data_IF_578856471568
#
_entry.id   IF_578856471568
#
_cell.length_a   1.000
_cell.length_b   1.000
_cell.length_c   1.000
_cell.angle_alpha   90.00
_cell.angle_beta   90.00
_cell.angle_gamma   90.00
#
_symmetry.space_group_name_H-M   'P 1'
#
loop_
_entity.id
_entity.type
_entity.pdbx_description
1 polymer ?
#
# COMPACT_ATOMS: atom_id res chain seq x y z
N UNK A 1 -2.47 73.21 -22.82
CA UNK A 1 -1.84 72.14 -22.50
C UNK A 1 -2.79 71.52 -21.35
N UNK A 2 -2.76 70.20 -21.63
CA UNK A 2 -3.78 68.98 -20.52
C UNK A 2 -3.10 69.45 -19.59
N UNK A 3 -3.70 69.17 -18.16
CA UNK A 3 -3.25 69.18 -16.90
C UNK A 3 -3.43 67.79 -16.46
N UNK A 4 -2.68 66.93 -16.25
CA UNK A 4 -2.95 65.64 -15.78
C UNK A 4 -2.79 65.78 -13.96
N UNK A 5 -4.07 65.23 -13.73
CA UNK A 5 -4.14 64.62 -12.10
C UNK A 5 -3.81 63.60 -12.02
N UNK A 6 -3.24 63.70 -10.94
CA UNK A 6 -3.56 62.20 -10.20
C UNK A 6 -3.85 61.95 -9.12
N UNK A 7 -4.58 61.00 -9.19
CA UNK A 7 -5.15 60.59 -7.56
C UNK A 7 -4.98 59.31 -7.03
N UNK A 8 -4.35 59.68 -5.49
CA UNK A 8 -3.88 59.02 -4.61
C UNK A 8 -4.54 58.38 -3.45
N UNK A 9 -4.55 57.16 -3.39
CA UNK A 9 -5.26 56.37 -1.96
C UNK A 9 -4.88 57.33 -0.73
N UNK A 10 -6.38 57.70 -0.52
CA UNK A 10 -6.57 58.66 1.16
C UNK A 10 -5.73 58.00 2.36
N UNK A 11 -5.82 58.50 3.13
CA UNK A 11 -5.18 57.44 4.77
C UNK A 11 -6.17 56.07 4.99
N UNK A 12 -7.40 56.35 4.46
CA UNK A 12 -8.25 55.52 5.09
C UNK A 12 -8.36 54.44 3.86
N UNK A 13 -7.79 54.48 2.62
CA UNK A 13 -7.78 53.48 1.54
C UNK A 13 -6.49 53.40 1.49
N UNK A 14 -5.58 53.81 2.33
CA UNK A 14 -4.34 52.99 3.02
C UNK A 14 -4.38 51.60 3.51
N UNK A 15 -5.17 52.23 4.69
CA UNK A 15 -5.60 50.94 5.93
C UNK A 15 -6.52 49.99 4.93
N UNK A 16 -7.70 50.35 4.38
CA UNK A 16 -8.33 49.41 3.97
C UNK A 16 -7.65 48.52 3.09
N UNK A 17 -6.39 49.14 2.15
CA UNK A 17 -5.93 47.90 1.12
C UNK A 17 -4.72 47.30 2.09
N UNK A 18 -4.02 47.76 3.05
CA UNK A 18 -3.12 47.23 3.72
C UNK A 18 -4.05 45.73 4.73
N UNK A 19 -5.19 46.07 5.39
CA UNK A 19 -6.07 45.05 5.57
C UNK A 19 -6.66 44.11 4.89
N UNK A 20 -6.98 44.61 3.40
CA UNK A 20 -7.14 43.63 2.24
C UNK A 20 -5.94 42.67 1.74
N UNK A 21 -4.69 43.23 1.86
CA UNK A 21 -3.36 42.69 1.45
C UNK A 21 -3.28 41.72 2.35
N UNK A 22 -3.20 41.91 3.83
CA UNK A 22 -3.44 40.78 5.33
C UNK A 22 -3.56 39.69 4.68
N UNK A 23 -5.18 39.46 3.90
CA UNK A 23 -6.27 38.44 3.49
C UNK A 23 -5.87 37.84 2.67
N UNK A 24 -4.81 37.96 1.79
CA UNK A 24 -4.24 38.00 0.63
C UNK A 24 -3.05 36.85 0.74
N UNK A 25 -2.62 37.05 1.52
CA UNK A 25 -1.10 36.34 1.81
C UNK A 25 -1.26 35.49 3.10
N UNK A 26 -1.24 34.22 2.70
CA UNK A 26 -0.85 33.07 3.89
C UNK A 26 0.80 33.79 4.88
N UNK A 27 0.32 33.92 5.73
CA UNK A 27 1.65 34.89 6.37
C UNK A 27 2.71 33.80 6.70
N UNK A 28 4.09 33.88 6.50
CA UNK A 28 4.71 32.52 6.56
C UNK A 28 6.11 33.32 7.94
N UNK A 29 6.22 32.47 8.96
CA UNK A 29 6.57 33.06 10.11
C UNK A 29 8.11 31.83 10.20
N UNK A 30 9.13 32.55 11.00
CA UNK A 30 9.90 31.54 10.96
C UNK A 30 9.57 31.86 12.93
N UNK A 31 10.26 30.53 13.79
CA UNK A 31 10.40 30.40 14.89
C UNK A 31 11.53 29.72 15.08
N UNK A 32 12.49 30.65 16.04
CA UNK A 32 14.01 30.29 16.21
C UNK A 32 14.52 29.78 17.60
N UNK A 33 13.00 30.27 18.79
CA UNK A 33 13.45 30.14 20.24
C UNK A 33 11.88 29.10 20.35
N UNK A 34 12.12 28.85 21.93
CA UNK A 34 11.04 28.03 22.24
C UNK A 34 10.05 28.62 22.34
N UNK A 35 8.96 27.40 21.98
CA UNK A 35 7.31 27.73 21.87
C UNK A 35 6.35 27.25 22.43
N UNK A 36 5.59 27.15 23.29
CA UNK A 36 4.24 26.65 23.22
C UNK A 36 3.44 26.04 22.11
N UNK A 37 3.49 24.78 21.44
CA UNK A 37 2.47 25.09 20.29
C UNK A 37 1.28 25.11 20.18
N UNK A 38 0.59 24.91 21.59
CA UNK A 38 -1.12 25.23 21.77
C UNK A 38 -0.77 27.08 21.68
N UNK A 39 -0.01 27.94 21.43
CA UNK A 39 -0.02 29.11 21.28
C UNK A 39 -0.40 29.53 20.06
N UNK A 40 0.58 28.73 19.32
CA UNK A 40 0.49 29.25 17.41
C UNK A 40 -0.94 28.98 17.14
N UNK A 41 -2.03 30.06 17.25
CA UNK A 41 -3.31 30.50 16.83
C UNK A 41 -3.29 31.08 15.58
N UNK A 42 -2.04 31.75 15.14
CA UNK A 42 -2.73 32.56 14.07
C UNK A 42 -2.50 31.49 12.67
N UNK A 43 -3.22 31.68 11.95
CA UNK A 43 -3.32 31.14 10.46
C UNK A 43 -2.22 31.82 9.71
N UNK A 44 -1.28 30.68 8.96
CA UNK A 44 -0.25 30.56 8.44
C UNK A 44 0.53 29.52 8.39
N UNK A 45 1.64 29.68 7.68
CA UNK A 45 2.78 28.76 8.04
C UNK A 45 4.32 29.29 8.30
N UNK A 46 4.14 28.52 9.22
CA UNK A 46 5.71 28.02 10.56
C UNK A 46 6.59 27.37 10.29
N UNK A 47 7.92 27.57 9.74
CA UNK A 47 9.41 27.35 9.99
C UNK A 47 9.71 27.18 10.91
N UNK A 48 9.97 25.53 11.61
CA UNK A 48 10.15 25.38 12.60
C UNK A 48 11.54 25.18 12.49
N UNK A 49 13.02 26.30 13.15
CA UNK A 49 14.04 26.44 13.38
C UNK A 49 14.28 25.94 14.63
N UNK A 50 13.84 25.15 15.37
CA UNK A 50 14.49 25.23 17.24
C UNK A 50 13.65 23.93 17.42
N UNK A 51 14.79 23.04 18.12
CA UNK A 51 13.88 21.69 19.07
C UNK A 51 13.29 21.91 20.43
N UNK A 52 13.50 23.02 20.94
CA UNK A 52 13.22 23.96 21.95
C UNK A 52 11.55 24.28 22.02
N UNK A 53 10.49 23.42 23.08
CA UNK A 53 9.37 24.18 23.33
C UNK A 53 8.65 22.75 23.67
N UNK A 54 7.35 23.21 23.58
CA UNK A 54 6.62 22.00 24.34
C UNK A 54 4.81 21.85 23.20
N UNK A 55 4.04 20.68 23.88
CA UNK A 55 2.72 20.37 22.98
C UNK A 55 3.15 20.27 21.70
N UNK A 56 4.15 19.61 21.06
CA UNK A 56 4.79 19.16 19.85
C UNK A 56 4.37 17.93 19.43
N UNK A 57 4.28 17.42 18.47
CA UNK A 57 4.27 15.74 18.08
C UNK A 57 5.42 14.84 18.56
N UNK A 58 6.70 16.07 17.83
CA UNK A 58 8.19 15.34 17.84
C UNK A 58 9.13 16.68 18.05
N UNK A 59 10.19 16.50 18.53
CA UNK A 59 11.08 17.56 18.99
C UNK A 59 12.07 17.24 17.61
N UNK A 60 11.77 18.11 16.73
CA UNK A 60 12.26 18.47 15.65
C UNK A 60 12.07 19.82 15.03
N UNK A 61 12.95 20.06 13.85
CA UNK A 61 12.58 21.01 12.75
C UNK A 61 11.53 20.82 11.72
N UNK A 62 11.17 21.68 11.21
CA UNK A 62 9.75 21.45 9.92
C UNK A 62 9.14 22.38 9.60
N UNK A 63 7.87 22.08 8.60
CA UNK A 63 6.82 22.84 8.46
C UNK A 63 5.63 22.88 9.46
N UNK A 64 5.38 23.58 9.98
CA UNK A 64 4.13 23.62 10.70
C UNK A 64 2.91 24.57 10.06
N UNK A 65 1.69 23.90 9.68
CA UNK A 65 0.38 24.49 9.13
C UNK A 65 -0.18 24.82 10.05
N UNK A 66 -0.76 26.22 10.17
CA UNK A 66 -2.31 26.37 11.19
C UNK A 66 -2.85 27.26 10.34
N UNK A 67 -4.48 26.83 10.55
CA UNK A 67 -5.44 27.15 9.59
C UNK A 67 -6.74 26.97 10.79
N UNK A 68 -7.71 28.07 10.49
CA UNK A 68 -9.02 27.22 10.98
C UNK A 68 -9.98 28.76 11.44
N UNK A 69 -10.58 28.85 12.18
CA UNK A 69 -11.63 30.12 12.61
C UNK A 69 -11.27 29.95 13.96
N UNK A 70 -12.21 31.09 15.19
CA UNK A 70 -11.98 31.59 16.59
C UNK A 70 -12.62 30.13 16.71
N UNK A 71 -13.30 29.14 17.33
CA UNK A 71 -13.83 28.15 17.22
C UNK A 71 -13.50 26.83 16.90
N UNK A 72 -12.78 27.03 15.95
CA UNK A 72 -12.19 25.68 15.21
C UNK A 72 -11.01 25.49 14.40
N UNK A 73 -9.91 25.04 14.76
CA UNK A 73 -8.90 25.50 14.51
C UNK A 73 -7.81 23.88 14.08
N UNK A 74 -7.00 23.94 13.12
CA UNK A 74 -6.06 22.34 13.01
C UNK A 74 -4.71 23.05 12.94
N UNK A 75 -3.83 21.93 13.24
CA UNK A 75 -2.12 21.96 13.08
C UNK A 75 -1.99 21.05 12.34
N UNK A 76 -1.10 21.02 10.92
CA UNK A 76 -0.13 20.12 10.50
C UNK A 76 1.69 20.39 10.80
N UNK A 77 1.69 19.27 10.98
CA UNK A 77 3.54 19.34 10.67
C UNK A 77 3.69 18.14 10.53
N UNK A 78 5.22 18.60 9.62
CA UNK A 78 6.14 18.28 8.91
C UNK A 78 7.21 18.09 8.85
N UNK A 79 7.67 17.25 9.58
CA UNK A 79 9.32 17.37 10.36
C UNK A 79 10.25 16.44 9.26
N UNK A 80 11.65 17.76 9.31
CA UNK A 80 12.76 17.45 8.44
C UNK A 80 13.66 16.03 8.50
N UNK A 81 12.88 15.22 9.09
CA UNK A 81 13.37 13.41 9.69
C UNK A 81 13.02 12.52 9.12
N UNK A 82 11.78 12.68 8.67
CA UNK A 82 10.89 11.49 8.27
C UNK A 82 9.96 11.83 6.66
N UNK A 83 10.34 11.34 5.75
CA UNK A 83 9.71 11.81 4.30
C UNK A 83 8.17 11.30 4.29
N UNK A 84 7.80 9.97 5.48
CA UNK A 84 6.20 9.18 5.38
C UNK A 84 5.58 9.86 6.78
N UNK A 85 6.19 10.37 7.03
CA UNK A 85 5.01 11.10 8.39
C UNK A 85 4.76 12.37 8.56
N UNK A 86 3.70 12.99 8.63
CA UNK A 86 2.37 14.29 8.81
C UNK A 86 2.01 13.88 10.14
N UNK A 87 1.85 15.02 10.90
CA UNK A 87 1.43 15.00 11.99
C UNK A 87 0.66 16.06 11.79
N UNK A 88 -1.01 15.67 12.38
CA UNK A 88 -2.36 16.64 12.63
C UNK A 88 -2.90 16.65 14.12
N UNK A 89 -3.50 17.74 13.98
CA UNK A 89 -4.51 17.85 15.64
C UNK A 89 -5.41 18.64 14.92
N UNK A 90 -6.36 18.62 15.95
CA UNK A 90 -7.49 19.82 15.80
C UNK A 90 -7.91 20.68 17.57
N UNK A 91 -8.31 21.86 17.02
CA UNK A 91 -8.34 22.53 18.37
C UNK A 91 -10.03 22.96 17.82
N UNK A 92 -10.60 22.45 19.03
CA UNK A 92 -12.12 22.74 19.41
C UNK A 92 -12.30 22.18 20.92
N UNK A 93 -12.87 23.52 21.60
CA UNK A 93 -12.42 23.67 23.03
C UNK A 93 -11.03 22.71 23.86
N UNK A 94 -10.19 23.31 23.29
CA UNK A 94 -8.85 22.84 24.02
C UNK A 94 -8.59 22.09 22.46
N UNK A 95 -6.98 21.76 22.41
CA UNK A 95 -6.18 21.23 21.48
C UNK A 95 -6.22 19.40 21.58
N UNK A 96 -6.39 18.85 20.74
CA UNK A 96 -6.31 17.56 20.79
C UNK A 96 -5.15 16.93 20.32
N UNK A 97 -5.49 15.44 21.36
CA UNK A 97 -3.75 14.51 20.97
C UNK A 97 -3.69 14.87 19.64
N UNK A 98 -2.15 14.72 19.37
CA UNK A 98 -1.65 14.88 17.88
C UNK A 98 -1.36 13.26 17.53
N UNK A 99 -2.08 13.39 16.59
CA UNK A 99 -2.41 12.14 15.43
C UNK A 99 -1.24 12.06 14.81
N UNK A 100 -0.59 11.15 14.13
CA UNK A 100 0.06 10.45 13.63
C UNK A 100 -0.13 9.89 12.19
N UNK A 101 -0.19 10.65 10.77
CA UNK A 101 -0.07 10.15 9.65
C UNK A 101 0.88 9.34 8.78
N UNK A 102 0.83 8.32 9.31
CA UNK A 102 2.42 7.93 8.41
C UNK A 102 1.52 7.73 6.95
N UNK A 103 2.56 8.20 5.98
CA UNK A 103 2.09 7.96 4.44
C UNK A 103 2.96 6.66 4.41
N UNK A 104 1.66 5.58 3.77
CA UNK A 104 2.17 4.33 3.50
C UNK A 104 2.63 5.19 1.87
N UNK A 105 3.80 4.81 1.70
CA UNK A 105 4.19 5.79 0.67
C UNK A 105 3.97 4.18 -0.26
N UNK A 106 3.03 4.24 -1.28
CA UNK A 106 2.50 3.54 -2.49
C UNK A 106 3.59 4.28 -3.30
N UNK A 107 4.25 4.19 -3.04
CA UNK A 107 5.48 4.82 -4.21
C UNK A 107 7.19 3.98 -3.71
N UNK A 108 7.11 2.71 -4.22
CA UNK A 108 8.33 2.53 -3.66
C UNK A 108 8.02 0.63 -3.78
N UNK A 109 8.03 0.30 -2.35
CA UNK A 109 8.02 -0.98 -2.15
C UNK A 109 6.68 -1.38 -0.77
N UNK A 110 5.93 -1.88 -1.85
CA UNK A 110 4.41 -2.52 -0.65
C UNK A 110 4.48 -3.95 -0.72
N UNK A 111 5.31 -4.56 -0.78
CA UNK A 111 6.11 -6.05 -0.97
C UNK A 111 5.63 -6.41 -2.43
N UNK A 112 5.86 -6.06 -3.92
CA UNK A 112 5.96 -6.70 -4.37
C UNK A 112 7.46 -7.62 -5.16
N UNK A 113 7.08 -8.51 -5.21
CA UNK A 113 8.38 -9.41 -5.45
C UNK A 113 9.03 -9.98 -6.67
N UNK A 114 7.94 -9.30 -7.01
CA UNK A 114 8.51 -9.73 -9.17
C UNK A 114 8.06 -10.84 -9.38
N UNK A 115 8.27 -11.71 -10.70
CA UNK A 115 7.63 -13.31 -10.41
C UNK A 115 8.99 -13.93 -10.23
N UNK A 116 8.43 -14.86 -8.84
CA UNK A 116 9.80 -15.71 -8.79
C UNK A 116 9.46 -17.41 -9.24
N UNK A 117 10.25 -18.08 -9.98
CA UNK A 117 9.96 -19.26 -10.31
C UNK A 117 9.79 -20.48 -9.25
N UNK A 118 8.58 -21.29 -9.65
CA UNK A 118 8.01 -22.36 -9.04
C UNK A 118 9.15 -23.37 -9.71
N UNK A 119 9.42 -24.14 -8.58
CA UNK A 119 9.88 -26.01 -8.74
C UNK A 119 9.11 -26.66 -8.92
N UNK A 120 9.21 -27.19 -9.88
CA UNK A 120 8.06 -28.47 -10.16
C UNK A 120 8.18 -30.06 -9.20
N UNK A 121 7.46 -30.53 -8.73
CA UNK A 121 7.43 -31.67 -8.05
C UNK A 121 7.87 -33.26 -8.71
N UNK A 122 8.07 -34.17 -7.95
CA UNK A 122 8.37 -35.77 -8.32
C UNK A 122 7.31 -35.80 -9.63
N UNK A 123 8.04 -36.14 -10.76
CA UNK A 123 6.85 -36.57 -12.57
C UNK A 123 6.16 -35.56 -12.68
N UNK A 124 6.22 -33.95 -12.23
CA UNK A 124 5.81 -32.91 -12.49
C UNK A 124 6.80 -31.91 -13.22
N UNK A 125 6.53 -31.35 -14.42
CA UNK A 125 7.68 -30.46 -15.59
C UNK A 125 6.74 -29.49 -16.14
N UNK A 126 7.42 -28.18 -16.34
CA UNK A 126 6.99 -26.96 -16.96
C UNK A 126 5.96 -28.13 -18.40
N UNK A 127 4.55 -27.08 -18.52
CA UNK A 127 4.63 -27.70 -20.29
C UNK A 127 5.45 -27.30 -21.86
N UNK A 128 6.04 -25.86 -21.01
CA UNK A 128 7.12 -25.76 -22.10
C UNK A 128 7.61 -24.12 -21.30
N UNK A 129 8.70 -23.93 -21.68
CA UNK A 129 9.36 -22.77 -21.12
C UNK A 129 9.22 -21.23 -20.77
N UNK A 130 8.00 -21.38 -21.67
CA UNK A 130 7.24 -19.80 -21.52
C UNK A 130 5.64 -19.96 -20.54
N UNK A 131 5.26 -21.23 -20.23
CA UNK A 131 4.44 -22.03 -19.50
C UNK A 131 4.82 -22.29 -17.57
N UNK A 132 6.10 -22.18 -17.61
CA UNK A 132 6.80 -22.35 -16.43
C UNK A 132 6.06 -21.95 -15.17
N UNK A 133 5.73 -22.99 -13.92
CA UNK A 133 5.19 -22.18 -12.78
C UNK A 133 5.51 -21.11 -12.20
N UNK A 134 4.99 -20.32 -11.58
CA UNK A 134 5.84 -18.66 -11.50
C UNK A 134 4.54 -18.58 -10.08
N UNK A 135 5.24 -17.28 -9.15
CA UNK A 135 4.70 -16.99 -8.05
C UNK A 135 5.21 -15.50 -7.62
N UNK A 136 3.96 -14.35 -7.40
CA UNK A 136 3.95 -13.24 -7.27
C UNK A 136 3.53 -12.60 -5.84
N UNK A 137 4.11 -12.05 -5.14
CA UNK A 137 3.23 -11.65 -4.26
C UNK A 137 3.62 -9.88 -4.53
N UNK A 138 1.75 -9.28 -4.21
CA UNK A 138 2.11 -7.88 -4.47
C UNK A 138 1.49 -7.47 -3.09
N UNK A 139 1.59 -6.90 -2.07
CA UNK A 139 0.96 -6.23 -1.04
C UNK A 139 0.85 -7.58 0.09
N UNK A 140 -0.57 -7.98 0.14
CA UNK A 140 -0.81 -9.01 1.09
C UNK A 140 -1.74 -10.27 -0.26
N UNK A 141 -1.64 -9.85 -1.40
CA UNK A 141 -1.97 -10.50 -1.99
C UNK A 141 -1.21 -11.45 -2.76
N UNK A 142 -1.17 -12.56 -2.80
CA UNK A 142 -0.07 -13.46 -3.78
C UNK A 142 -0.84 -14.44 -4.81
N UNK A 143 -0.47 -14.39 -5.94
CA UNK A 143 -0.81 -15.14 -6.93
C UNK A 143 0.48 -16.33 -8.03
N UNK A 144 -0.20 -17.39 -8.11
CA UNK A 144 0.66 -18.33 -8.59
C UNK A 144 -0.09 -18.59 -10.03
N UNK A 145 0.72 -18.73 -10.96
CA UNK A 145 0.42 -18.95 -12.54
C UNK A 145 1.02 -20.42 -12.96
N UNK A 146 1.02 -20.86 -14.49
CA UNK A 146 1.65 -22.01 -14.99
C UNK A 146 0.69 -22.94 -15.26
N UNK A 147 1.47 -23.75 -16.34
CA UNK A 147 0.64 -24.78 -17.11
C UNK A 147 1.98 -26.02 -16.77
N UNK A 148 1.67 -27.04 -16.24
CA UNK A 148 2.09 -28.05 -16.02
C UNK A 148 2.21 -29.60 -17.18
N UNK A 149 3.00 -30.05 -17.24
CA UNK A 149 2.90 -31.75 -17.18
C UNK A 149 3.44 -32.76 -16.65
N UNK A 150 3.26 -33.97 -16.96
CA UNK A 150 3.36 -34.93 -15.94
C UNK A 150 3.92 -36.50 -16.95
N UNK A 151 5.27 -36.96 -15.87
CA UNK A 151 5.70 -38.27 -16.91
C UNK A 151 4.76 -39.12 -15.71
N UNK A 152 4.60 -39.01 -14.82
CA UNK A 152 3.50 -40.23 -14.14
C UNK A 152 2.48 -40.20 -14.36
N UNK A 153 1.68 -41.22 -13.74
CA UNK A 153 0.05 -41.16 -13.40
C UNK A 153 -0.24 -41.18 -12.34
N UNK A 154 -1.20 -40.49 -11.59
CA UNK A 154 -1.67 -40.36 -10.69
C UNK A 154 -3.17 -39.85 -10.63
N UNK A 155 -3.56 -40.18 -9.18
CA UNK A 155 -4.80 -39.76 -8.63
C UNK A 155 -5.13 -39.03 -7.60
N UNK A 156 -3.94 -38.90 -6.89
CA UNK A 156 -3.60 -37.82 -5.99
C UNK A 156 -2.41 -37.55 -6.28
N UNK A 157 -1.51 -36.17 -5.83
CA UNK A 157 -0.45 -35.52 -5.88
C UNK A 157 0.03 -34.93 -4.76
N UNK A 158 0.89 -34.67 -3.88
CA UNK A 158 0.83 -34.65 -2.36
C UNK A 158 1.93 -33.17 -2.24
N UNK A 159 2.71 -32.74 -3.41
CA UNK A 159 4.48 -32.30 -3.53
C UNK A 159 4.35 -31.57 -5.17
N UNK A 160 3.28 -30.80 -5.81
CA UNK A 160 3.33 -30.74 -6.91
C UNK A 160 4.19 -29.90 -7.24
N UNK A 161 4.86 -28.60 -6.52
CA UNK A 161 5.35 -27.62 -6.29
C UNK A 161 6.39 -27.68 -5.01
N UNK A 162 8.03 -27.46 -5.11
CA UNK A 162 8.72 -27.58 -4.47
C UNK A 162 9.40 -26.34 -3.26
N UNK A 163 8.96 -25.14 -4.02
CA UNK A 163 9.61 -23.97 -3.18
C UNK A 163 8.33 -22.89 -3.00
N UNK A 164 7.59 -23.30 -2.73
CA UNK A 164 6.33 -22.19 -2.23
C UNK A 164 7.17 -21.16 -0.67
N UNK A 165 7.77 -19.76 -1.34
CA UNK A 165 8.21 -19.30 -0.35
C UNK A 165 7.41 -18.75 1.02
N UNK A 166 8.42 -18.74 2.07
CA UNK A 166 7.95 -18.83 3.49
C UNK A 166 6.73 -17.28 3.67
N UNK A 167 7.33 -16.41 3.38
CA UNK A 167 6.09 -15.24 3.23
C UNK A 167 5.19 -15.15 1.95
N UNK A 168 5.08 -16.21 1.45
CA UNK A 168 3.98 -16.51 0.83
C UNK A 168 3.18 -17.63 0.82
N UNK A 169 3.06 -18.24 1.92
CA UNK A 169 2.23 -19.22 2.43
C UNK A 169 0.80 -18.73 2.96
N UNK A 170 -0.08 -19.09 2.84
CA UNK A 170 -1.40 -19.12 3.25
C UNK A 170 -1.56 -19.48 4.24
N UNK A 171 -2.08 -18.81 5.32
CA UNK A 171 -2.83 -18.90 7.09
C UNK A 171 -3.31 -20.39 6.80
N UNK A 172 -4.24 -20.41 5.81
CA UNK A 172 -5.45 -21.30 5.96
C UNK A 172 -5.01 -22.37 4.79
N UNK A 173 -5.82 -23.29 4.59
CA UNK A 173 -5.95 -23.83 3.10
C UNK A 173 -6.80 -22.93 2.33
N UNK A 174 -5.98 -23.33 0.72
CA UNK A 174 -6.00 -22.37 -0.26
C UNK A 174 -7.08 -23.20 -1.35
N UNK A 175 -8.32 -23.45 -1.88
CA UNK A 175 -8.70 -24.27 -3.11
C UNK A 175 -8.91 -23.67 -4.18
N UNK A 176 -8.46 -24.44 -5.34
CA UNK A 176 -8.57 -23.60 -6.69
C UNK A 176 -9.02 -25.02 -7.30
N UNK A 177 -10.03 -25.05 -8.40
CA UNK A 177 -10.50 -25.66 -9.43
C UNK A 177 -9.30 -25.55 -10.45
N UNK A 178 -8.65 -26.64 -10.81
CA UNK A 178 -7.91 -26.74 -12.33
C UNK A 178 -8.78 -27.23 -13.52
N UNK A 179 -8.60 -27.33 -14.06
CA UNK A 179 -8.94 -27.72 -15.65
C UNK A 179 -8.22 -28.54 -15.81
N UNK A 180 -8.25 -29.96 -16.12
CA UNK A 180 -7.34 -30.54 -16.97
C UNK A 180 -7.70 -31.40 -18.08
N UNK A 181 -6.77 -31.71 -18.98
CA UNK A 181 -7.08 -32.73 -19.95
C UNK A 181 -7.03 -34.17 -19.50
N UNK A 182 -7.89 -35.41 -19.74
CA UNK A 182 -7.75 -36.62 -19.63
C UNK A 182 -7.94 -36.94 -20.95
N UNK A 183 -6.99 -38.00 -21.35
CA UNK A 183 -7.11 -38.94 -22.39
C UNK A 183 -8.42 -39.25 -22.39
N UNK A 184 -8.91 -39.13 -23.47
CA UNK A 184 -10.07 -39.18 -23.86
C UNK A 184 -11.85 -38.92 -22.75
N UNK A 185 -11.52 -37.45 -22.21
CA UNK A 185 -12.65 -37.33 -21.78
C UNK A 185 -12.71 -35.41 -21.50
N UNK A 186 -13.50 -35.13 -21.95
CA UNK A 186 -13.24 -33.49 -22.09
C UNK A 186 -13.64 -32.41 -21.00
N UNK A 187 -13.72 -33.11 -19.57
CA UNK A 187 -14.08 -32.30 -18.99
C UNK A 187 -13.63 -32.60 -17.48
N UNK A 188 -12.14 -32.85 -17.29
CA UNK A 188 -11.71 -33.24 -16.00
C UNK A 188 -11.17 -32.37 -15.12
N UNK A 189 -11.52 -32.07 -13.77
CA UNK A 189 -11.05 -31.32 -13.00
C UNK A 189 -10.44 -31.33 -11.64
N UNK A 190 -9.33 -31.07 -11.60
CA UNK A 190 -8.71 -31.22 -10.14
C UNK A 190 -9.01 -29.96 -9.38
N UNK A 191 -9.01 -30.43 -8.10
CA UNK A 191 -8.98 -29.38 -6.58
C UNK A 191 -7.12 -29.08 -6.38
N UNK A 192 -6.55 -27.66 -6.72
CA UNK A 192 -5.08 -27.75 -6.04
C UNK A 192 -5.90 -27.34 -4.62
N UNK A 193 -4.85 -27.63 -3.80
CA UNK A 193 -4.87 -27.62 -2.13
C UNK A 193 -3.41 -26.41 -2.44
N UNK A 194 -3.55 -25.15 -1.53
CA UNK A 194 -2.02 -24.75 -1.21
C UNK A 194 -2.57 -24.72 0.31
N UNK A 195 -1.56 -25.59 0.90
CA UNK A 195 -1.53 -25.97 2.54
C UNK A 195 -0.79 -24.41 3.15
N UNK A 196 -0.53 -24.22 5.02
CA UNK A 196 0.30 -23.41 5.61
C UNK A 196 1.54 -23.60 5.25
N UNK A 197 1.84 -24.97 5.22
CA UNK A 197 3.21 -25.57 5.26
C UNK A 197 3.97 -25.08 4.08
N UNK A 198 3.23 -24.64 2.52
CA UNK A 198 3.83 -24.22 1.63
C UNK A 198 3.91 -25.85 0.76
N UNK A 199 3.03 -26.82 1.10
CA UNK A 199 3.02 -28.14 0.04
C UNK A 199 1.63 -28.05 -0.23
N UNK A 200 1.69 -28.15 -1.65
CA UNK A 200 0.49 -28.24 -3.03
C UNK A 200 0.40 -29.30 -3.20
N UNK A 201 -1.25 -30.01 -3.36
CA UNK A 201 -1.67 -30.78 -3.51
C UNK A 201 -2.48 -30.76 -4.83
N UNK A 202 -2.89 -31.86 -5.28
CA UNK A 202 -3.86 -32.32 -6.20
C UNK A 202 -4.74 -33.50 -5.86
N UNK A 203 -5.94 -32.97 -5.81
CA UNK A 203 -7.46 -34.25 -6.00
C UNK A 203 -8.20 -34.12 -6.93
N UNK A 204 -9.00 -35.27 -6.98
CA UNK A 204 -9.49 -35.15 -8.27
C UNK A 204 -10.81 -34.54 -7.79
N UNK A 205 -11.57 -33.67 -8.55
CA UNK A 205 -13.18 -33.15 -8.61
C UNK A 205 -14.11 -33.20 -9.11
N UNK A 206 -15.68 -33.48 -8.28
CA UNK A 206 -16.65 -33.34 -9.36
C UNK A 206 -16.91 -34.95 -9.73
N UNK A 207 -16.42 -35.96 -10.20
CA UNK A 207 -17.43 -37.10 -10.07
C UNK A 207 -16.34 -38.18 -8.96
N UNK A 208 -17.32 -39.01 -8.88
CA UNK A 208 -17.36 -40.68 -8.34
C UNK A 208 -17.05 -41.98 -8.52
N UNK A 209 -15.74 -41.90 -8.62
CA UNK A 209 -15.18 -42.87 -9.29
C UNK A 209 -13.60 -42.95 -9.92
N UNK A 210 -12.68 -43.75 -9.92
CA UNK A 210 -11.40 -43.93 -9.62
C UNK A 210 -10.80 -43.23 -11.18
N UNK A 211 -10.15 -42.23 -10.95
CA UNK A 211 -10.04 -41.34 -12.00
C UNK A 211 -8.09 -41.31 -11.95
N UNK A 212 -7.35 -41.22 -12.62
CA UNK A 212 -5.82 -41.35 -12.74
C UNK A 212 -5.56 -39.84 -14.26
N UNK A 213 -4.77 -38.61 -13.44
CA UNK A 213 -4.34 -38.20 -14.71
C UNK A 213 -3.32 -39.12 -15.84
N UNK A 214 -3.60 -39.81 -16.67
CA UNK A 214 -2.67 -40.08 -18.08
C UNK A 214 -1.57 -38.95 -18.37
N UNK A 215 -0.16 -40.05 -18.24
CA UNK A 215 0.96 -38.66 -18.89
C UNK A 215 0.30 -38.17 -19.91
N UNK A 216 1.47 -37.20 -19.72
CA UNK A 216 1.76 -36.30 -20.77
C UNK A 216 0.50 -35.14 -20.58
N UNK A 217 -0.07 -34.63 -19.85
CA UNK A 217 -1.20 -33.79 -20.22
C UNK A 217 -1.18 -32.12 -20.26
N UNK A 218 -1.68 -31.56 -20.62
CA UNK A 218 -1.49 -30.38 -20.46
C UNK A 218 -2.45 -29.57 -18.70
N UNK A 219 -2.19 -29.15 -17.57
CA UNK A 219 -2.67 -29.02 -17.04
C UNK A 219 -2.11 -27.67 -16.35
N UNK A 220 -3.27 -26.34 -16.82
CA UNK A 220 -2.80 -24.99 -16.23
C UNK A 220 -2.94 -25.31 -14.39
N UNK A 221 -2.24 -24.47 -13.56
CA UNK A 221 -2.57 -24.46 -12.29
C UNK A 221 -2.69 -22.86 -12.54
N UNK A 222 -3.35 -22.30 -11.46
CA UNK A 222 -3.59 -20.94 -11.14
C UNK A 222 -4.56 -21.11 -9.45
N UNK A 223 -4.15 -20.23 -8.83
CA UNK A 223 -4.18 -19.41 -7.55
C UNK A 223 -4.25 -18.21 -7.33
N UNK A 224 -5.20 -17.25 -6.62
CA UNK A 224 -4.37 -16.40 -5.91
C UNK A 224 -5.10 -16.24 -4.33
N UNK A 225 -4.44 -15.94 -3.72
CA UNK A 225 -4.59 -16.50 -1.88
C UNK A 225 -4.63 -14.75 -1.16
N UNK A 226 -4.57 -14.79 0.33
CA UNK A 226 -4.31 -13.43 0.99
C UNK A 226 -3.23 -14.46 1.96
N UNK A 227 -1.83 -13.78 2.34
CA UNK A 227 -1.01 -13.47 3.25
C UNK A 227 -1.28 -12.95 4.56
N UNK A 228 -1.78 -12.88 5.78
CA UNK A 228 -1.79 -12.51 7.45
C UNK A 228 -0.82 -11.74 7.63
#
# INVERSE_FOLDING_TARGET
>A
MAKIQNTYLNKEGLGSFLSNLKKIFLGTKTITSAVDWNTLTENGVYHIKTTAGTNRPVTNWGMLYVEGETSTKFQIFIPDVKNNVIYKRYENAGWKDWQELTLIETSGEVYDTGWKSVECGYGISAWSTTDAPKIRRVGKTVELVGIITNSTSFADHDSLFRNIPEDMRPSRNVWSIQQGDIKNKTTARWMMTINPGGTVSFNYYGFSGPLTISKGMCIPVHAIWMVD
#
